data_IF_994388601934
#
_entry.id   IF_994388601934
#
_cell.length_a   1.000
_cell.length_b   1.000
_cell.length_c   1.000
_cell.angle_alpha   90.00
_cell.angle_beta   90.00
_cell.angle_gamma   90.00
#
_symmetry.space_group_name_H-M   'P 1'
#
loop_
_entity.id
_entity.type
_entity.pdbx_description
1 polymer ?
#
# COMPACT_ATOMS: atom_id res chain seq x y z
N UNK A 1 -10.66 -12.99 -21.60
CA UNK A 1 -11.52 -11.93 -21.33
C UNK A 1 -11.88 -11.63 -19.82
N UNK A 2 -12.29 -13.00 -19.42
CA UNK A 2 -13.18 -12.76 -18.35
C UNK A 2 -12.91 -12.32 -16.78
N UNK A 3 -11.33 -12.46 -16.77
CA UNK A 3 -10.23 -12.88 -15.52
C UNK A 3 -9.67 -11.06 -15.95
N UNK A 4 -9.64 -10.69 -16.43
CA UNK A 4 -9.34 -9.21 -17.03
C UNK A 4 -10.30 -8.22 -16.44
N UNK A 5 -11.63 -8.52 -16.47
CA UNK A 5 -12.57 -7.86 -15.87
C UNK A 5 -12.98 -7.88 -14.18
N UNK A 6 -12.62 -9.39 -13.81
CA UNK A 6 -12.85 -9.55 -12.83
C UNK A 6 -11.46 -8.98 -11.85
N UNK A 7 -10.58 -8.72 -12.20
CA UNK A 7 -9.13 -8.00 -11.93
C UNK A 7 -9.86 -6.82 -11.52
N UNK A 8 -9.83 -5.99 -12.75
CA UNK A 8 -10.33 -4.54 -12.65
C UNK A 8 -11.34 -4.42 -12.33
N UNK A 9 -12.32 -5.00 -11.64
CA UNK A 9 -13.59 -4.81 -10.16
C UNK A 9 -13.10 -4.69 -9.29
N UNK A 10 -11.76 -5.61 -9.03
CA UNK A 10 -11.89 -6.06 -7.52
C UNK A 10 -10.94 -5.21 -7.55
N UNK A 11 -9.84 -4.54 -8.45
CA UNK A 11 -8.73 -3.75 -8.15
C UNK A 11 -9.70 -2.18 -8.39
N UNK A 12 -10.82 -1.83 -8.72
CA UNK A 12 -11.32 -0.91 -8.48
C UNK A 12 -12.03 -0.62 -7.00
N UNK A 13 -12.60 -1.82 -6.68
CA UNK A 13 -13.35 -2.02 -5.34
C UNK A 13 -12.06 -2.00 -4.21
N UNK A 14 -11.18 -2.54 -4.33
CA UNK A 14 -10.05 -2.50 -3.43
C UNK A 14 -9.15 -0.94 -3.55
N UNK A 15 -9.12 -0.34 -4.66
CA UNK A 15 -8.41 1.19 -4.74
C UNK A 15 -9.80 2.19 -4.20
N UNK A 16 -11.17 2.18 -4.38
CA UNK A 16 -12.06 2.58 -3.76
C UNK A 16 -11.71 2.49 -2.40
N UNK A 17 -11.92 1.11 -1.83
CA UNK A 17 -11.53 0.95 -0.39
C UNK A 17 -10.61 1.62 0.11
N UNK A 18 -9.44 1.39 -0.46
CA UNK A 18 -7.82 2.00 -0.10
C UNK A 18 -7.63 3.74 0.02
N UNK A 19 -8.67 4.24 -1.17
CA UNK A 19 -8.66 5.44 -1.02
C UNK A 19 -9.49 6.08 -0.48
N UNK A 20 -10.46 5.68 -0.10
CA UNK A 20 -11.98 6.24 1.39
C UNK A 20 -11.39 5.88 2.59
N UNK A 21 -11.02 4.82 2.83
CA UNK A 21 -10.19 4.96 4.42
C UNK A 21 -9.01 5.45 4.34
N UNK A 22 -8.54 5.94 3.39
CA UNK A 22 -7.22 6.85 3.51
C UNK A 22 -6.13 6.03 3.85
N UNK A 23 -4.87 6.63 4.29
CA UNK A 23 -3.36 5.85 4.65
C UNK A 23 -3.71 4.86 5.29
N UNK A 24 -5.03 4.30 6.29
CA UNK A 24 -4.84 2.75 7.22
C UNK A 24 -5.79 1.91 5.68
N UNK A 25 -6.19 2.31 4.69
CA UNK A 25 -6.84 1.41 3.33
C UNK A 25 -5.93 0.24 2.97
N UNK A 26 -4.99 0.40 3.50
CA UNK A 26 -3.62 -0.20 2.54
C UNK A 26 -3.26 -2.32 2.95
N UNK A 27 -3.39 -1.84 4.38
CA UNK A 27 -3.13 -2.83 5.29
C UNK A 27 -3.95 -3.78 4.61
N UNK A 28 -5.03 -3.39 4.14
CA UNK A 28 -5.99 -4.62 3.63
C UNK A 28 -5.78 -4.67 2.48
N UNK A 29 -4.85 -4.15 1.47
CA UNK A 29 -4.79 -4.59 0.17
C UNK A 29 -3.67 -6.15 -0.27
N UNK A 30 -3.13 -5.79 0.88
CA UNK A 30 -2.35 -7.31 1.12
C UNK A 30 -3.52 -8.97 1.22
N UNK A 31 -4.02 -8.84 1.84
CA UNK A 31 -4.60 -9.71 2.44
C UNK A 31 -6.22 -10.31 1.00
N UNK A 32 -6.40 -9.11 0.59
CA UNK A 32 -7.46 -8.86 -0.80
C UNK A 32 -7.09 -9.29 -1.91
N UNK A 33 -5.39 -9.21 -2.24
CA UNK A 33 -4.66 -9.48 -3.26
C UNK A 33 -4.67 -10.85 -3.55
N UNK A 34 -4.09 -11.51 -1.81
CA UNK A 34 -3.93 -13.21 -1.71
C UNK A 34 -5.05 -13.96 -1.61
N UNK A 35 -6.13 -13.51 -0.99
CA UNK A 35 -7.20 -13.86 -0.82
C UNK A 35 -8.32 -13.84 -1.84
N UNK A 36 -8.51 -12.68 -2.37
CA UNK A 36 -9.63 -12.89 -3.57
C UNK A 36 -8.94 -12.91 -4.96
N UNK A 37 -7.66 -12.08 -5.52
CA UNK A 37 -6.90 -12.76 -6.60
C UNK A 37 -6.23 -13.81 -6.77
N UNK A 38 -5.87 -14.71 -5.97
CA UNK A 38 -5.15 -15.53 -5.81
C UNK A 38 -3.95 -15.45 -6.44
N UNK A 39 -2.84 -14.83 -6.23
CA UNK A 39 -1.88 -14.29 -6.74
C UNK A 39 -0.95 -14.30 -5.74
N UNK A 40 0.59 -15.58 -5.92
CA UNK A 40 1.64 -15.84 -5.40
C UNK A 40 1.65 -14.47 -4.45
N UNK A 41 2.13 -14.85 -2.81
CA UNK A 41 2.37 -14.16 -2.11
C UNK A 41 3.38 -12.90 -2.37
N UNK A 42 4.44 -13.27 -3.07
CA UNK A 42 5.73 -12.13 -3.47
C UNK A 42 4.87 -11.54 -4.62
N UNK A 43 4.64 -11.71 -5.39
CA UNK A 43 3.77 -10.79 -6.58
C UNK A 43 2.78 -10.15 -6.33
N UNK A 44 1.82 -10.90 -4.88
CA UNK A 44 1.27 -10.25 -4.76
C UNK A 44 1.83 -8.62 -3.43
N UNK A 45 2.98 -9.25 -2.60
CA UNK A 45 3.45 -7.92 -1.92
C UNK A 45 4.07 -6.55 -3.04
N UNK A 46 4.74 -7.11 -4.25
CA UNK A 46 4.79 -6.55 -5.00
C UNK A 46 4.30 -5.08 -5.81
N UNK A 47 2.80 -6.24 -6.34
CA UNK A 47 2.07 -4.97 -6.78
C UNK A 47 1.50 -4.26 -5.32
N UNK A 48 0.87 -4.86 -4.81
CA UNK A 48 0.40 -3.88 -3.33
C UNK A 48 1.75 -2.58 -3.01
N UNK A 49 2.68 -2.92 -3.05
CA UNK A 49 3.67 -1.57 -2.76
C UNK A 49 3.55 -0.70 -3.95
N UNK A 50 3.16 -0.75 -5.19
CA UNK A 50 3.14 -0.03 -6.53
C UNK A 50 1.93 0.86 -6.06
N UNK A 51 0.71 0.18 -5.74
CA UNK A 51 -0.53 0.07 -5.80
C UNK A 51 -0.54 1.39 -4.70
N UNK A 52 -0.04 0.81 -3.33
CA UNK A 52 0.18 1.80 -1.93
C UNK A 52 1.07 3.45 -2.25
N UNK A 53 2.03 3.09 -3.04
CA UNK A 53 3.15 3.85 -3.36
C UNK A 53 1.95 5.22 -3.83
N UNK A 54 1.11 4.60 -5.23
CA UNK A 54 0.47 5.75 -6.32
C UNK A 54 -0.91 6.16 -5.68
N UNK A 55 -1.83 5.42 -4.36
CA UNK A 55 -2.82 6.05 -3.62
C UNK A 55 -2.24 7.07 -2.84
N UNK A 56 -1.20 6.64 -2.22
CA UNK A 56 -0.32 7.54 -1.27
C UNK A 56 -0.39 9.00 -1.84
N UNK A 57 0.64 8.88 -2.69
CA UNK A 57 1.12 10.33 -3.74
C UNK A 57 -0.21 10.52 -3.69
N UNK A 58 -0.63 10.12 -4.40
CA UNK A 58 -1.96 10.96 -4.45
C UNK A 58 -2.97 11.66 -3.70
N UNK A 59 -3.56 10.90 -2.34
CA UNK A 59 -3.94 11.05 -1.02
C UNK A 59 -2.97 12.43 -0.52
N UNK A 60 -1.87 12.21 -0.35
CA UNK A 60 -0.85 13.03 0.31
C UNK A 60 -0.83 14.56 -1.07
N UNK A 61 -1.24 14.83 -2.25
CA UNK A 61 -1.41 15.91 -3.23
C UNK A 61 -2.59 15.93 -2.69
N UNK A 62 -3.93 15.44 -2.85
CA UNK A 62 -4.97 16.06 -2.43
C UNK A 62 -5.55 16.51 -1.33
N UNK A 63 -4.85 16.10 0.02
CA UNK A 63 -4.43 17.00 1.53
C UNK A 63 -3.21 18.31 1.23
N UNK A 64 -2.21 17.79 0.66
CA UNK A 64 -1.52 19.19 0.23
C UNK A 64 -2.44 20.65 -0.29
N UNK A 65 -3.39 20.10 -1.39
CA UNK A 65 -4.18 21.23 -1.40
C UNK A 65 -4.86 21.78 -1.04
N UNK A 66 -5.40 21.45 0.18
CA UNK A 66 -6.55 21.76 1.01
C UNK A 66 -5.85 22.56 2.55
N UNK A 67 -4.73 21.95 2.48
CA UNK A 67 -3.74 23.54 3.19
C UNK A 67 -3.79 22.62 4.79
N UNK A 68 -4.20 21.19 4.60
CA UNK A 68 -4.69 20.65 6.39
C UNK A 68 -3.15 19.55 6.49
N UNK A 69 -1.90 19.83 5.92
CA UNK A 69 -1.51 18.61 5.83
C UNK A 69 0.04 19.43 7.18
N UNK A 70 -0.12 18.25 8.04
CA UNK A 70 0.29 18.60 9.49
C UNK A 70 2.13 18.24 8.91
N UNK A 71 2.93 18.99 8.44
CA UNK A 71 4.28 18.40 7.63
C UNK A 71 5.26 18.07 8.64
N UNK A 72 5.12 18.84 9.79
CA UNK A 72 6.61 18.37 10.72
C UNK A 72 5.60 16.78 11.45
N UNK A 73 4.86 16.74 11.98
CA UNK A 73 3.72 15.59 12.43
C UNK A 73 4.18 14.53 11.31
N UNK A 74 3.88 14.95 9.89
CA UNK A 74 3.90 13.81 8.96
C UNK A 74 5.51 13.12 8.65
N UNK A 75 6.41 14.21 8.69
CA UNK A 75 7.79 14.20 8.67
C UNK A 75 8.50 13.16 9.84
N UNK A 76 7.86 13.40 10.77
CA UNK A 76 8.25 12.68 12.30
C UNK A 76 7.82 11.48 11.68
N UNK A 77 6.25 11.36 11.84
CA UNK A 77 5.55 9.65 11.51
C UNK A 77 6.28 8.99 10.48
N UNK A 78 6.55 9.60 9.59
CA UNK A 78 7.43 8.90 8.01
C UNK A 78 8.65 8.51 8.50
N UNK A 79 9.74 9.41 9.32
CA UNK A 79 10.88 8.78 10.04
C UNK A 79 11.08 8.11 10.78
N UNK A 80 9.80 7.79 12.10
CA UNK A 80 9.44 6.78 12.68
C UNK A 80 9.29 5.68 11.84
N UNK A 81 8.59 6.08 10.90
CA UNK A 81 8.20 4.22 10.33
C UNK A 81 8.77 3.81 9.25
N UNK A 82 9.82 4.49 8.51
CA UNK A 82 10.81 4.60 7.47
C UNK A 82 11.81 3.60 8.18
N UNK A 83 12.40 4.15 9.10
CA UNK A 83 13.63 3.78 9.76
C UNK A 83 13.69 2.20 9.83
N UNK A 84 12.61 1.61 11.12
CA UNK A 84 12.72 0.75 11.42
C UNK A 84 11.89 -0.35 9.92
N UNK A 85 11.47 -0.22 9.65
CA UNK A 85 10.95 -0.25 7.87
C UNK A 85 12.30 -1.10 7.28
N UNK A 86 13.02 0.19 6.92
CA UNK A 86 14.30 0.02 5.91
C UNK A 86 15.27 -1.22 6.92
N UNK A 87 15.77 -0.91 7.97
CA UNK A 87 16.36 -1.71 9.10
C UNK A 87 15.55 -3.16 8.85
N UNK A 88 14.24 -3.54 9.50
CA UNK A 88 13.90 -4.70 9.10
C UNK A 88 13.82 -5.51 7.69
N UNK A 89 13.72 -4.55 6.44
CA UNK A 89 14.21 -5.55 5.59
C UNK A 89 15.29 -5.47 5.03
N UNK A 90 16.09 -5.19 5.81
CA UNK A 90 17.65 -4.90 5.53
C UNK A 90 18.13 -6.36 6.26
N UNK A 91 17.44 -6.80 7.32
CA UNK A 91 17.80 -7.71 8.36
C UNK A 91 17.10 -8.72 7.32
N UNK A 92 15.64 -8.79 7.43
CA UNK A 92 14.80 -9.57 6.28
C UNK A 92 16.00 -10.84 5.18
N UNK A 93 16.44 -9.87 4.42
CA UNK A 93 17.27 -9.99 3.55
C UNK A 93 18.15 -11.16 3.83
N UNK A 94 18.95 -11.10 5.53
CA UNK A 94 19.64 -12.03 6.11
C UNK A 94 18.96 -13.10 6.61
N UNK A 95 17.76 -13.50 6.73
CA UNK A 95 17.33 -14.78 7.35
C UNK A 95 17.23 -15.77 6.22
N UNK A 96 17.44 -17.23 6.50
CA UNK A 96 17.45 -17.81 5.45
C UNK A 96 15.74 -18.15 5.18
N UNK A 97 15.52 -18.05 4.10
CA UNK A 97 13.69 -18.57 3.52
C UNK A 97 13.77 -19.89 3.51
N UNK A 98 12.35 -20.23 4.59
CA UNK A 98 12.07 -21.50 4.69
C UNK A 98 11.67 -21.84 3.33
#
# INVERSE_FOLDING_TARGET
MSALVLALVAGAVVGLVLGALGGGGSVLAVPALVYLLGFTPAAATTASLIIVTATSLTALYAHARTGEVRWKAGALFSAAGLLPAAVAGAVASRLPQP
#
